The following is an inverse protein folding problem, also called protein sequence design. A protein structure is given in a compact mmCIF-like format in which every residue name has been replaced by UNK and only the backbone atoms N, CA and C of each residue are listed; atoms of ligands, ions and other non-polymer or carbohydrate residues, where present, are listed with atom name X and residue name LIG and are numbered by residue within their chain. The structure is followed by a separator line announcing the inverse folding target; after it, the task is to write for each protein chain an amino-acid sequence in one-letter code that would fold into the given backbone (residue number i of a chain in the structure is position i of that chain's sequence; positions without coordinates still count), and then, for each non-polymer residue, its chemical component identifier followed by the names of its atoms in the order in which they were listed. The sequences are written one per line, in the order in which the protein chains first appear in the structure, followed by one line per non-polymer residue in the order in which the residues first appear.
data_IF_840885318861
#
_entry.id   IF_840885318861
#
_cell.length_a   1.000
_cell.length_b   1.000
_cell.length_c   1.000
_cell.angle_alpha   90.00
_cell.angle_beta   90.00
_cell.angle_gamma   90.00
#
_symmetry.space_group_name_H-M   'P 1'
#
loop_
_entity.id
_entity.type
_entity.pdbx_description
1 polymer ?
#
# COMPACT_ATOMS: atom_id res chain seq x y z
N UNK A 1 4.81 -40.27 1.98
CA UNK A 1 4.77 -38.94 2.56
C UNK A 1 3.49 -38.09 1.42
N UNK A 2 2.27 -37.97 2.49
CA UNK A 2 1.16 -37.75 1.70
C UNK A 2 1.18 -35.85 1.59
N UNK A 3 1.29 -36.06 -0.14
CA UNK A 3 1.61 -34.49 -0.20
C UNK A 3 0.89 -33.78 0.12
N UNK A 4 1.04 -32.47 0.44
CA UNK A 4 -0.03 -31.80 0.55
C UNK A 4 -0.61 -30.99 -0.88
N UNK A 5 -2.29 -30.89 -0.33
CA UNK A 5 -2.97 -30.83 -1.57
C UNK A 5 -2.57 -29.17 -1.67
N UNK A 6 -1.90 -28.78 -2.55
CA UNK A 6 -1.99 -27.46 -2.58
C UNK A 6 -3.37 -26.51 -3.45
N UNK A 7 -4.41 -26.01 -2.76
CA UNK A 7 -5.43 -25.82 -3.31
C UNK A 7 -5.43 -24.69 -4.63
N UNK A 8 -5.41 -25.52 -5.52
CA UNK A 8 -5.23 -24.89 -6.96
C UNK A 8 -6.46 -23.63 -6.88
N UNK A 9 -6.27 -22.51 -7.56
CA UNK A 9 -7.25 -21.30 -7.57
C UNK A 9 -8.11 -20.69 -6.38
N UNK A 10 -7.54 -20.66 -5.04
CA UNK A 10 -7.88 -19.89 -4.28
C UNK A 10 -8.15 -18.34 -4.88
N UNK A 11 -9.30 -18.01 -5.62
CA UNK A 11 -9.48 -16.67 -6.19
C UNK A 11 -10.33 -16.13 -5.02
N UNK A 12 -10.55 -14.64 -4.82
CA UNK A 12 -10.51 -13.78 -3.52
C UNK A 12 -11.36 -12.42 -4.00
N UNK A 13 -12.47 -12.67 -3.91
CA UNK A 13 -13.44 -11.53 -4.58
C UNK A 13 -13.66 -10.52 -2.92
N UNK A 14 -13.45 -9.19 -3.17
CA UNK A 14 -13.62 -8.15 -1.99
C UNK A 14 -14.47 -6.69 -2.44
N UNK A 15 -15.83 -6.93 -2.33
CA UNK A 15 -16.57 -6.08 -3.20
C UNK A 15 -16.01 -6.30 -4.38
N UNK A 16 -15.73 -4.41 -5.05
CA UNK A 16 -15.47 -4.95 -6.72
C UNK A 16 -14.08 -5.52 -7.16
N UNK A 17 -13.80 -5.38 -5.95
CA UNK A 17 -11.79 -6.20 -6.16
C UNK A 17 -11.83 -7.63 -5.97
N UNK A 18 -11.12 -8.03 -7.22
CA UNK A 18 -10.49 -9.46 -7.64
C UNK A 18 -9.50 -10.06 -8.04
N UNK A 19 -9.33 -10.62 -7.17
CA UNK A 19 -7.80 -10.97 -6.18
C UNK A 19 -7.53 -13.11 -7.19
N UNK A 20 -6.31 -12.54 -8.21
CA UNK A 20 -5.95 -13.80 -8.23
C UNK A 20 -5.30 -15.08 -7.14
N UNK A 21 -4.71 -13.84 -6.55
CA UNK A 21 -3.47 -14.48 -4.99
C UNK A 21 -4.24 -14.35 -4.26
N UNK A 22 -4.72 -14.34 -3.15
CA UNK A 22 -5.48 -14.07 -1.76
C UNK A 22 -4.29 -13.38 -0.75
N UNK A 23 -2.98 -12.96 -1.12
CA UNK A 23 -2.38 -12.60 -0.61
C UNK A 23 -1.41 -10.74 -0.51
N UNK A 24 -1.13 -10.80 0.77
CA UNK A 24 -1.07 -9.29 1.33
C UNK A 24 0.61 -8.91 1.35
N UNK A 25 1.14 -8.37 0.58
CA UNK A 25 2.63 -7.93 0.63
C UNK A 25 2.58 -7.03 1.98
N UNK A 26 2.90 -7.38 3.09
CA UNK A 26 2.67 -6.62 4.29
C UNK A 26 3.54 -4.98 4.42
N UNK A 27 2.87 -3.75 5.19
CA UNK A 27 3.51 -2.35 4.87
C UNK A 27 4.95 -2.53 5.63
N UNK A 28 6.10 -2.24 5.21
CA UNK A 28 6.96 -2.05 5.83
C UNK A 28 7.60 -0.44 5.60
N UNK A 29 7.99 0.67 6.65
CA UNK A 29 7.95 1.26 6.61
C UNK A 29 9.43 1.78 6.34
N UNK A 30 9.70 3.11 6.74
CA UNK A 30 11.07 4.03 6.30
C UNK A 30 11.71 3.72 4.78
N UNK A 31 10.88 3.74 4.11
CA UNK A 31 11.20 3.45 2.40
C UNK A 31 11.46 1.92 1.94
N UNK A 32 10.95 1.17 2.10
CA UNK A 32 10.80 -0.15 2.10
C UNK A 32 9.39 -0.41 1.04
N UNK A 33 8.32 -0.21 1.77
CA UNK A 33 7.20 -0.33 0.19
C UNK A 33 6.65 0.51 0.18
N UNK A 34 6.68 1.09 -0.90
CA UNK A 34 7.08 1.87 -1.48
C UNK A 34 5.90 1.93 -3.35
N UNK A 35 6.06 2.91 -4.62
CA UNK A 35 5.15 2.54 -5.28
C UNK A 35 5.66 1.59 -6.10
N UNK A 36 6.77 1.46 -6.33
CA UNK A 36 7.13 0.32 -6.78
C UNK A 36 6.62 -1.14 -6.84
N UNK A 37 7.04 -1.17 -5.17
CA UNK A 37 6.73 -2.69 -4.18
C UNK A 37 5.34 -2.91 -4.89
N UNK A 38 4.75 -2.00 -3.98
CA UNK A 38 3.27 -2.14 -4.05
C UNK A 38 2.44 -1.93 -5.07
N UNK A 39 2.78 -1.49 -6.38
CA UNK A 39 2.31 -1.47 -7.82
C UNK A 39 2.81 -3.26 -8.62
N UNK A 40 3.63 -3.23 -8.25
CA UNK A 40 4.15 -5.00 -9.13
C UNK A 40 3.55 -5.68 -8.53
N UNK A 41 3.09 -5.56 -6.85
CA UNK A 41 2.54 -6.77 -6.41
C UNK A 41 0.69 -6.74 -6.96
N UNK A 42 0.09 -5.62 -7.22
CA UNK A 42 -1.03 -5.13 -7.83
C UNK A 42 -1.48 -5.71 -9.31
N UNK A 43 0.39 -5.68 -9.53
CA UNK A 43 0.10 -5.72 -10.92
C UNK A 43 -0.38 -7.34 -11.38
N UNK A 44 0.53 -8.30 -10.28
CA UNK A 44 0.16 -9.48 -10.53
C UNK A 44 -1.10 -10.35 -9.89
N UNK A 45 -1.91 -9.30 -9.58
CA UNK A 45 -3.47 -9.88 -8.97
C UNK A 45 -3.53 -10.27 -7.24
N UNK A 46 -2.94 -9.08 -6.68
CA UNK A 46 -2.75 -9.34 -5.29
C UNK A 46 -2.58 -7.74 -4.79
N UNK A 47 -2.72 -7.91 -3.46
CA UNK A 47 -2.83 -6.80 -2.76
C UNK A 47 -1.49 -6.14 -2.56
N UNK A 48 -0.97 -4.92 -3.40
CA UNK A 48 0.42 -4.58 -3.10
C UNK A 48 -0.30 -3.31 -1.40
N UNK A 49 0.96 -2.55 -0.58
CA UNK A 49 0.79 -2.01 0.41
C UNK A 49 1.83 -1.06 0.05
N UNK A 50 1.32 0.15 0.49
CA UNK A 50 2.44 1.16 0.38
C UNK A 50 2.69 1.68 2.13
N UNK A 51 3.61 1.62 2.76
CA UNK A 51 3.65 2.22 4.19
C UNK A 51 3.70 3.85 4.32
N UNK A 52 2.83 4.31 4.93
CA UNK A 52 2.81 6.26 5.52
C UNK A 52 4.51 5.92 6.27
N UNK A 53 4.62 5.47 6.94
CA UNK A 53 5.90 5.55 8.46
C UNK A 53 6.47 5.56 7.40
N UNK A 54 7.50 6.40 8.11
CA UNK A 54 8.36 7.97 7.21
C UNK A 54 8.58 7.92 5.54
N UNK A 55 7.38 7.82 5.03
CA UNK A 55 7.64 7.61 3.63
C UNK A 55 8.82 8.84 3.07
N UNK A 56 8.37 9.98 3.56
CA UNK A 56 9.00 11.15 2.98
C UNK A 56 10.35 11.09 3.46
N UNK A 57 11.56 10.60 4.06
CA UNK A 57 12.62 10.27 4.62
C UNK A 57 13.38 11.27 3.37
N UNK A 58 13.36 10.79 2.63
CA UNK A 58 13.96 11.81 1.29
C UNK A 58 13.91 13.14 0.62
N UNK A 59 12.60 13.68 1.48
CA UNK A 59 12.15 15.05 1.01
C UNK A 59 13.02 15.75 1.95
N UNK A 60 13.61 17.08 1.12
CA UNK A 60 14.25 17.99 2.03
C UNK A 60 14.48 18.41 3.36
N UNK A 61 12.55 18.76 3.61
CA UNK A 61 12.34 19.55 5.18
C UNK A 61 12.30 17.98 5.63
N UNK A 62 12.14 16.68 5.59
CA UNK A 62 11.68 15.76 6.18
C UNK A 62 11.83 16.09 7.53
N UNK A 63 12.95 16.58 7.99
CA UNK A 63 13.04 16.42 9.43
C UNK A 63 12.80 17.61 10.75
N UNK A 64 12.38 18.82 9.87
CA UNK A 64 11.45 19.95 9.78
C UNK A 64 10.28 19.76 10.05
N UNK A 65 9.83 19.44 9.25
CA UNK A 65 8.09 18.94 8.16
C UNK A 65 7.81 17.89 7.92
N UNK A 66 7.87 16.78 8.42
CA UNK A 66 7.87 15.21 8.38
C UNK A 66 6.47 15.22 7.83
N UNK A 67 5.45 15.71 8.63
CA UNK A 67 3.80 15.54 8.14
C UNK A 67 3.83 15.65 6.80
N UNK A 68 4.48 16.88 6.08
CA UNK A 68 4.04 17.19 4.90
C UNK A 68 4.65 16.55 3.97
N UNK A 69 6.31 16.32 4.33
CA UNK A 69 6.99 15.96 3.76
C UNK A 69 6.36 14.03 3.24
N UNK A 70 6.12 13.48 4.09
CA UNK A 70 5.68 12.24 4.06
C UNK A 70 4.00 12.34 3.37
N UNK A 71 3.19 13.39 2.92
CA UNK A 71 2.00 13.49 2.48
C UNK A 71 2.36 13.71 1.21
N UNK A 72 3.86 14.53 0.93
CA UNK A 72 4.13 14.34 -0.70
C UNK A 72 4.58 13.29 -1.47
N UNK A 73 5.31 12.45 -0.22
CA UNK A 73 5.94 11.76 -0.83
C UNK A 73 4.90 10.43 -1.15
N UNK A 74 4.23 10.09 -0.29
CA UNK A 74 2.88 9.19 -0.37
C UNK A 74 1.92 9.38 -1.51
N UNK A 75 2.06 10.83 -1.72
CA UNK A 75 0.89 10.97 -3.03
C UNK A 75 2.02 10.37 -4.27
N UNK A 76 3.42 11.07 -4.06
CA UNK A 76 4.25 10.01 -5.29
C UNK A 76 3.92 8.83 -5.73
N UNK A 77 4.34 8.27 -4.73
CA UNK A 77 4.42 6.25 -4.75
C UNK A 77 3.02 6.11 -4.84
N UNK A 78 1.91 6.40 -4.24
CA UNK A 78 0.78 5.81 -4.85
C UNK A 78 0.19 5.80 -6.03
N UNK A 79 0.32 7.52 -7.05
CA UNK A 79 0.05 8.04 -8.34
C UNK A 79 1.07 6.37 -8.56
N UNK A 80 2.28 6.20 -8.91
CA UNK A 80 3.17 5.52 -9.63
C UNK A 80 2.98 3.88 -9.09
N UNK A 81 1.94 3.51 -8.07
CA UNK A 81 1.86 2.03 -7.78
C UNK A 81 0.43 1.95 -8.38
N UNK A 82 -0.21 2.60 -8.61
CA UNK A 82 -1.69 2.87 -9.28
C UNK A 82 -1.18 2.96 -10.71
N UNK A 83 0.01 3.18 -11.55
CA UNK A 83 0.21 3.58 -12.98
C UNK A 83 0.60 1.77 -12.70
N UNK A 84 1.96 1.42 -11.95
CA UNK A 84 2.37 0.00 -12.50
C UNK A 84 1.29 -1.28 -12.55
N UNK A 85 0.47 -0.66 -11.07
CA UNK A 85 -0.47 -2.24 -11.24
C UNK A 85 -2.07 -2.17 -12.44
N UNK A 86 -1.99 -0.71 -13.39
CA UNK A 86 -2.64 -0.35 -14.15
C UNK A 86 -4.34 -0.83 -14.01
N UNK A 87 -4.60 -0.94 -13.27
CA UNK A 87 -5.75 -1.47 -12.66
C UNK A 87 -6.37 -2.95 -12.24
N UNK A 88 -5.13 -3.76 -12.10
CA UNK A 88 -5.57 -4.61 -11.65
C UNK A 88 -4.56 -4.94 -9.78
N UNK A 89 -5.53 -5.66 -9.31
CA UNK A 89 -4.95 -6.22 -7.85
C UNK A 89 -5.51 -4.93 -6.97
N UNK A 90 -5.08 -4.86 -6.09
CA UNK A 90 -5.11 -3.80 -4.98
C UNK A 90 -3.97 -2.97 -4.33
N UNK A 91 -4.36 -1.50 -4.65
CA UNK A 91 -3.20 -0.94 -4.00
C UNK A 91 -3.94 -0.41 -2.42
N UNK A 92 -3.11 -0.51 -1.37
CA UNK A 92 -3.47 -0.34 -0.22
C UNK A 92 -2.38 0.44 0.67
N UNK A 93 -2.82 1.48 1.74
CA UNK A 93 -1.72 1.86 2.72
C UNK A 93 -2.16 1.20 3.94
N UNK A 94 -0.58 1.38 4.35
CA UNK A 94 -0.51 0.83 6.43
C UNK A 94 -0.33 2.24 6.67
N UNK A 95 -1.53 2.67 7.95
CA UNK A 95 -1.28 3.64 8.93
C UNK A 95 -1.45 3.40 9.66
N UNK A 96 -0.20 3.41 10.86
CA UNK A 96 -0.28 3.00 12.41
C UNK A 96 -1.16 3.31 13.19
N UNK A 97 -1.80 3.34 14.03
CA UNK A 97 -2.48 3.87 14.86
C UNK A 97 -1.77 4.90 15.81
N UNK A 98 -0.05 4.48 16.03
CA UNK A 98 0.66 4.62 16.72
C UNK A 98 0.89 5.69 16.65
N UNK A 99 1.06 6.30 15.30
CA UNK A 99 1.14 7.67 14.60
C UNK A 99 0.81 8.96 15.32
N UNK A 100 1.37 9.75 15.81
CA UNK A 100 0.63 11.15 16.20
C UNK A 100 -0.38 11.87 15.44
N UNK A 101 0.00 11.83 13.99
CA UNK A 101 -1.34 12.30 12.38
C UNK A 101 -2.06 10.97 12.25
N UNK A 102 -2.57 9.90 12.88
CA UNK A 102 -2.86 8.77 12.44
C UNK A 102 -4.22 9.76 11.80
N UNK A 103 -5.21 10.37 11.90
CA UNK A 103 -6.58 10.93 11.90
C UNK A 103 -6.17 11.32 10.16
N UNK A 104 -5.52 12.00 10.84
CA UNK A 104 -5.07 13.18 9.18
C UNK A 104 -4.59 12.00 7.92
N UNK A 105 -3.83 11.18 8.51
CA UNK A 105 -3.18 9.97 7.69
C UNK A 105 -4.30 9.16 6.97
N UNK A 106 -5.08 9.05 7.69
CA UNK A 106 -6.59 8.68 7.17
C UNK A 106 -7.24 9.29 6.50
N UNK A 107 -7.63 10.20 6.85
CA UNK A 107 -8.31 11.01 5.83
C UNK A 107 -7.73 11.65 4.19
N UNK A 108 -6.44 11.83 4.43
CA UNK A 108 -5.92 11.76 3.19
C UNK A 108 -5.55 10.70 2.55
N UNK A 109 -5.83 9.49 3.20
CA UNK A 109 -5.92 8.43 2.11
C UNK A 109 -7.11 8.14 1.42
N UNK A 110 -8.29 8.58 1.92
CA UNK A 110 -9.16 8.49 1.57
C UNK A 110 -9.76 9.83 0.59
N UNK A 111 -9.16 10.84 0.29
CA UNK A 111 -9.10 12.24 -0.64
C UNK A 111 -8.42 11.34 -1.84
N UNK A 112 -7.00 10.82 -1.51
CA UNK A 112 -6.08 10.11 -2.25
C UNK A 112 -6.99 8.80 -3.09
N UNK A 113 -8.09 8.15 -2.93
CA UNK A 113 -8.83 7.12 -3.14
C UNK A 113 -8.15 5.78 -3.23
N UNK A 114 -7.20 5.89 -2.37
CA UNK A 114 -6.65 4.61 -2.05
C UNK A 114 -7.87 3.32 -1.96
N UNK A 115 -7.14 2.02 -2.32
CA UNK A 115 -8.59 0.85 -2.48
C UNK A 115 -8.64 0.65 -0.76
N UNK A 116 -7.74 0.91 -0.12
CA UNK A 116 -7.82 -0.12 1.20
C UNK A 116 -6.81 0.48 2.06
N UNK A 117 -7.66 0.40 3.61
CA UNK A 117 -6.26 0.90 4.70
C UNK A 117 -6.00 -0.36 4.88
N UNK A 118 -4.92 -0.47 5.90
CA UNK A 118 -4.72 -1.56 6.87
C UNK A 118 -3.89 -0.68 7.73
N UNK A 119 -4.34 -1.04 9.16
CA UNK A 119 -4.37 -0.30 10.84
C UNK A 119 -3.73 -1.45 11.22
#
# INVERSE_FOLDING_TARGET
MNGRKYVKNLKLSIGKFHLDYPVIQGGMGVGISLGNLAGNVAKNGAIGVISIVDIGYREDDFYTNTFEANKRAFKKELLKAKKIANGNGIIAVNIMKALNNFEDYVKMAVEEKVDAIIV
#
